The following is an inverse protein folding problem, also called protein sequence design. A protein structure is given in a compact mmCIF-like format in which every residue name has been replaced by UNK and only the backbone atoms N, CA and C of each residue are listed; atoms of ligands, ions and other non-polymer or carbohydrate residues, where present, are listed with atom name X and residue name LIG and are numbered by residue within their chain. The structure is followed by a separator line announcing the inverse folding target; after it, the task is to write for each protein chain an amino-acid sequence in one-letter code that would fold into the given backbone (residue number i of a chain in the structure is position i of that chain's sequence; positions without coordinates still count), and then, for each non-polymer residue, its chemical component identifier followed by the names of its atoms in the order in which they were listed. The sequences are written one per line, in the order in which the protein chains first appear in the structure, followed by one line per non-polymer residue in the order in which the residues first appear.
data_IF_202895001783
#
_entry.id   IF_202895001783
#
_cell.length_a   1.000
_cell.length_b   1.000
_cell.length_c   1.000
_cell.angle_alpha   90.00
_cell.angle_beta   90.00
_cell.angle_gamma   90.00
#
_symmetry.space_group_name_H-M   'P 1'
#
loop_
_entity.id
_entity.type
_entity.pdbx_description
1 polymer ?
#
# COMPACT_ATOMS: atom_id res chain seq x y z
N UNK A 1 10.61 1.68 11.13
CA UNK A 1 9.28 1.47 10.03
C UNK A 1 9.41 2.55 8.92
N UNK A 2 9.16 2.74 8.25
CA UNK A 2 9.10 3.88 7.26
C UNK A 2 7.86 3.72 6.25
N UNK A 3 7.14 4.94 6.07
CA UNK A 3 6.04 4.76 5.56
C UNK A 3 6.69 5.16 3.83
N UNK A 4 5.74 3.98 2.87
CA UNK A 4 6.22 3.91 1.27
C UNK A 4 4.97 4.57 0.52
N UNK A 5 3.86 4.15 1.12
CA UNK A 5 2.49 5.48 0.50
C UNK A 5 1.26 4.86 1.57
N UNK A 6 0.69 6.16 1.58
CA UNK A 6 -0.44 5.88 2.39
C UNK A 6 -1.78 5.88 1.38
N UNK A 7 -2.97 5.93 1.82
CA UNK A 7 -3.99 6.20 0.28
C UNK A 7 -4.30 7.31 0.07
N UNK A 8 -3.40 7.75 0.26
CA UNK A 8 -3.44 9.20 -0.77
C UNK A 8 -2.80 8.79 -1.76
N UNK A 9 -2.29 8.08 -2.25
CA UNK A 9 -1.40 7.41 -3.06
C UNK A 9 -0.42 7.69 -4.00
N UNK A 10 0.45 8.41 -3.14
CA UNK A 10 1.80 9.16 -3.11
C UNK A 10 3.19 8.34 -2.64
N UNK A 11 3.98 8.42 -3.44
CA UNK A 11 5.00 7.40 -3.37
C UNK A 11 5.79 7.96 -2.44
N UNK A 12 6.65 7.69 -1.12
CA UNK A 12 7.85 8.78 -0.60
C UNK A 12 9.11 7.41 -1.06
N UNK A 13 9.33 7.25 -2.27
CA UNK A 13 10.44 6.93 -2.86
C UNK A 13 10.62 7.12 -4.45
N UNK A 14 11.81 7.04 -5.49
CA UNK A 14 11.92 7.49 -6.59
C UNK A 14 11.16 6.45 -7.14
N UNK A 15 9.98 5.90 -7.40
CA UNK A 15 8.72 5.62 -8.04
C UNK A 15 8.54 5.55 -9.31
N UNK A 16 9.42 4.25 -10.44
CA UNK A 16 8.92 3.74 -11.53
C UNK A 16 7.89 4.33 -12.09
N UNK A 17 6.72 3.46 -11.18
CA UNK A 17 5.45 3.46 -11.84
C UNK A 17 4.62 3.96 -11.65
N UNK A 18 4.90 5.28 -10.04
CA UNK A 18 4.01 6.28 -9.19
C UNK A 18 4.49 7.90 -10.00
N UNK A 19 4.17 8.40 -11.08
CA UNK A 19 4.68 10.08 -11.40
C UNK A 19 4.81 11.12 -9.74
N UNK A 20 3.49 10.86 -9.40
CA UNK A 20 3.54 11.29 -8.20
C UNK A 20 4.42 10.62 -7.21
N UNK A 21 5.53 11.10 -6.70
CA UNK A 21 6.63 10.68 -5.59
C UNK A 21 7.39 12.09 -5.26
N UNK A 22 8.23 11.75 -4.17
CA UNK A 22 8.42 12.41 -2.79
C UNK A 22 9.77 13.05 -3.90
N UNK A 23 10.03 12.38 -5.12
CA UNK A 23 11.37 12.65 -5.90
C UNK A 23 11.44 13.84 -6.89
N UNK A 24 9.79 13.62 -7.70
CA UNK A 24 9.41 14.02 -8.93
C UNK A 24 8.55 15.69 -8.17
N UNK A 25 7.97 15.79 -6.51
CA UNK A 25 7.36 16.48 -5.85
C UNK A 25 7.77 16.80 -4.88
N UNK A 26 7.69 17.90 -4.20
CA UNK A 26 7.87 18.42 -3.01
C UNK A 26 9.87 18.40 -2.98
N UNK A 27 9.92 17.34 -1.68
CA UNK A 27 11.44 17.45 -0.89
C UNK A 27 12.35 17.13 -1.82
N UNK A 28 12.27 16.63 -3.30
CA UNK A 28 13.25 16.11 -4.50
C UNK A 28 13.92 14.96 -3.67
N UNK A 29 13.87 14.03 -2.74
CA UNK A 29 14.45 13.13 -1.97
C UNK A 29 13.48 11.39 -2.14
N UNK A 30 14.50 10.76 -2.37
CA UNK A 30 13.97 9.00 -2.10
C UNK A 30 14.32 8.95 -0.14
N UNK A 31 12.97 9.60 0.29
CA UNK A 31 12.50 9.11 1.57
C UNK A 31 12.70 7.85 2.20
N UNK A 32 12.00 6.45 1.22
CA UNK A 32 12.68 5.47 1.66
C UNK A 32 13.74 5.06 1.51
N UNK A 33 13.86 5.37 0.31
CA UNK A 33 15.84 5.12 0.01
C UNK A 33 16.61 5.33 1.14
N UNK A 34 16.64 6.46 1.73
CA UNK A 34 17.41 7.45 2.94
C UNK A 34 17.12 6.70 3.96
N UNK A 35 15.98 6.27 4.48
CA UNK A 35 15.94 5.22 5.27
C UNK A 35 16.32 4.22 5.55
N UNK A 36 16.62 3.26 4.43
CA UNK A 36 17.22 1.91 3.95
C UNK A 36 18.31 2.30 4.72
N UNK A 37 19.35 3.14 3.69
CA UNK A 37 20.68 3.44 3.92
C UNK A 37 20.78 3.55 5.79
N UNK A 38 19.98 4.48 6.04
CA UNK A 38 20.48 5.02 7.95
C UNK A 38 20.22 2.97 8.57
N UNK A 39 18.81 2.37 8.10
CA UNK A 39 18.94 0.94 8.73
C UNK A 39 19.99 0.30 8.43
N UNK A 40 20.09 0.25 6.87
CA UNK A 40 22.23 -0.48 6.83
C UNK A 40 22.81 0.08 7.62
N UNK A 41 23.27 1.35 7.82
CA UNK A 41 24.47 2.41 8.38
C UNK A 41 24.06 1.64 9.49
N UNK A 42 23.16 1.68 10.67
CA UNK A 42 23.31 1.32 11.97
C UNK A 42 22.93 -0.01 12.19
N UNK A 43 22.86 -1.24 11.07
CA UNK A 43 22.58 -2.51 11.86
C UNK A 43 21.12 -3.04 11.66
N UNK A 44 20.25 -2.02 11.38
CA UNK A 44 18.86 -2.02 11.92
C UNK A 44 18.13 -2.58 11.12
N UNK A 45 17.22 -3.51 11.28
CA UNK A 45 16.29 -4.34 9.84
C UNK A 45 15.50 -2.98 9.21
N UNK A 46 15.04 -3.14 8.15
CA UNK A 46 14.18 -2.10 7.34
C UNK A 46 12.74 -2.53 7.68
N UNK A 47 11.82 -2.17 8.05
CA UNK A 47 10.07 -1.60 7.89
C UNK A 47 9.64 -0.94 6.25
N UNK A 48 8.91 -1.44 5.81
CA UNK A 48 8.13 -0.39 4.80
C UNK A 48 6.22 -0.52 5.04
N UNK A 49 5.78 0.28 5.58
CA UNK A 49 4.52 -0.08 5.11
C UNK A 49 3.63 0.88 3.93
N UNK A 50 3.01 0.20 3.10
CA UNK A 50 2.03 0.10 2.26
C UNK A 50 0.39 0.16 2.50
N UNK A 51 -0.30 1.38 1.44
CA UNK A 51 -1.84 0.96 1.97
C UNK A 51 -2.68 2.09 0.77
N UNK A 52 -1.74 1.64 -0.20
CA UNK A 52 -1.99 2.53 -1.81
C UNK A 52 -3.47 1.57 -2.26
N UNK A 53 -3.95 0.29 -1.73
CA UNK A 53 -4.97 -0.39 -2.70
C UNK A 53 -6.19 0.47 -1.79
N UNK A 54 -6.45 0.77 -1.21
CA UNK A 54 -7.69 1.46 -0.88
C UNK A 54 -7.93 2.69 -0.90
N UNK A 55 -6.50 4.08 -1.52
CA UNK A 55 -6.64 4.77 -2.40
C UNK A 55 -8.22 4.94 -3.10
N UNK A 56 -8.73 3.95 -3.76
CA UNK A 56 -9.69 3.45 -4.72
C UNK A 56 -11.34 4.21 -3.88
N UNK A 57 -11.52 3.54 -3.30
CA UNK A 57 -12.58 3.55 -2.13
C UNK A 57 -12.21 5.43 -1.03
N UNK A 58 -11.12 5.49 -0.64
CA UNK A 58 -10.72 6.08 0.18
C UNK A 58 -11.14 7.74 -0.33
N UNK A 59 -10.69 7.78 -1.96
CA UNK A 59 -10.69 9.19 -2.19
C UNK A 59 -12.05 9.57 -2.74
N UNK A 60 -12.97 8.78 -2.90
CA UNK A 60 -14.49 9.35 -3.23
C UNK A 60 -15.00 10.87 -3.25
N UNK A 61 -14.93 11.33 -1.79
CA UNK A 61 -15.03 12.37 -1.48
C UNK A 61 -14.67 13.33 -3.07
N UNK A 62 -13.44 13.17 -2.99
CA UNK A 62 -12.43 14.21 -3.48
C UNK A 62 -13.19 14.39 -5.51
N UNK A 63 -13.86 13.37 -5.94
CA UNK A 63 -15.34 13.17 -6.78
C UNK A 63 -15.57 14.50 -7.34
N UNK A 64 -15.39 15.11 -5.98
CA UNK A 64 -16.95 16.26 -6.14
C UNK A 64 -16.02 17.71 -6.19
N UNK A 65 -14.53 17.69 -6.35
CA UNK A 65 -13.76 18.50 -6.36
C UNK A 65 -12.43 18.23 -7.67
N UNK A 66 -11.35 18.11 -6.87
CA UNK A 66 -10.07 17.65 -8.14
C UNK A 66 -9.84 16.66 -8.26
N UNK A 67 -10.75 15.64 -7.96
CA UNK A 67 -10.83 14.36 -8.27
C UNK A 67 -10.84 13.78 -9.63
N UNK A 68 -11.51 14.70 -10.17
CA UNK A 68 -12.06 14.32 -11.34
C UNK A 68 -11.20 15.11 -12.89
N UNK A 69 -10.20 16.28 -12.26
CA UNK A 69 -9.14 16.61 -12.47
C UNK A 69 -8.22 16.02 -13.78
N UNK A 70 -8.04 16.14 -14.76
CA UNK A 70 -7.08 15.32 -15.94
C UNK A 70 -5.68 16.10 -16.21
N UNK A 71 -4.91 15.31 -16.84
CA UNK A 71 -3.84 16.30 -17.22
C UNK A 71 -3.63 17.53 -17.69
N UNK A 72 -4.80 17.48 -18.88
CA UNK A 72 -4.90 18.70 -19.44
C UNK A 72 -5.83 20.11 -18.87
N UNK A 73 -6.12 19.75 -17.90
CA UNK A 73 -6.54 20.33 -16.73
C UNK A 73 -4.95 21.38 -16.12
N UNK A 74 -4.09 20.93 -16.28
CA UNK A 74 -2.77 20.99 -15.41
C UNK A 74 -2.08 22.18 -16.20
N UNK A 75 -2.40 22.41 -17.71
CA UNK A 75 -1.92 23.37 -18.51
C UNK A 75 -1.70 25.11 -18.05
N UNK A 76 -0.03 25.23 -17.75
CA UNK A 76 0.14 26.43 -16.77
C UNK A 76 0.14 26.24 -15.26
N UNK A 77 -0.37 25.02 -14.91
CA UNK A 77 -0.38 24.92 -13.46
C UNK A 77 1.24 24.37 -13.04
N UNK A 78 1.18 24.12 -11.74
CA UNK A 78 2.78 23.43 -10.90
C UNK A 78 2.84 22.24 -11.51
N UNK A 79 1.49 21.58 -11.23
CA UNK A 79 1.58 19.98 -12.10
C UNK A 79 1.42 19.52 -13.54
N UNK A 80 1.51 20.73 -14.34
CA UNK A 80 1.87 20.64 -15.57
C UNK A 80 2.55 19.64 -16.00
N UNK A 81 2.10 18.32 -16.98
CA UNK A 81 2.45 17.42 -17.43
C UNK A 81 2.19 16.05 -16.86
N UNK A 82 1.41 16.26 -15.05
CA UNK A 82 1.49 14.87 -14.54
C UNK A 82 -0.70 14.70 -14.77
N UNK A 83 -1.17 13.36 -14.24
CA UNK A 83 -2.76 13.44 -14.41
C UNK A 83 -3.00 12.94 -13.02
N UNK A 84 -3.38 14.12 -11.92
CA UNK A 84 -4.53 13.99 -10.92
C UNK A 84 -5.12 12.31 -10.63
N UNK A 85 -5.08 11.71 -12.29
CA UNK A 85 -5.89 10.38 -12.17
C UNK A 85 -5.19 9.38 -11.46
N UNK A 86 -3.45 9.50 -11.90
CA UNK A 86 -2.82 8.76 -11.45
C UNK A 86 -2.74 9.25 -9.75
N UNK A 87 -2.81 9.59 -9.64
CA UNK A 87 -2.46 10.17 -7.78
C UNK A 87 -4.10 9.52 -7.30
N UNK A 88 -5.65 10.32 -7.45
CA UNK A 88 -6.60 10.14 -7.04
C UNK A 88 -7.22 8.95 -7.35
N UNK A 89 -6.81 8.50 -8.49
CA UNK A 89 -7.76 7.13 -9.28
C UNK A 89 -9.14 7.24 -8.93
N UNK A 90 -9.71 8.37 -9.41
CA UNK A 90 -11.19 8.47 -9.39
C UNK A 90 -12.08 8.81 -10.53
N UNK A 91 -11.72 7.90 -11.43
CA UNK A 91 -12.14 7.82 -12.35
C UNK A 91 -13.01 6.05 -12.85
N UNK A 92 -13.94 6.30 -11.62
CA UNK A 92 -14.86 5.45 -11.60
C UNK A 92 -16.02 5.44 -10.22
N UNK A 93 -16.88 4.55 -10.94
CA UNK A 93 -18.10 4.77 -10.12
C UNK A 93 -18.05 4.33 -8.41
N UNK A 94 -18.86 5.31 -7.84
CA UNK A 94 -18.70 5.31 -6.42
C UNK A 94 -19.55 3.99 -5.66
N UNK A 95 -18.93 4.07 -4.78
CA UNK A 95 -19.90 2.83 -3.76
C UNK A 95 -20.88 3.37 -3.10
N UNK A 96 -21.67 2.29 -2.78
CA UNK A 96 -23.07 2.51 -2.19
C UNK A 96 -22.81 3.31 -1.00
N UNK A 97 -23.33 4.38 -1.16
CA UNK A 97 -23.68 5.13 0.44
C UNK A 97 -22.39 6.16 0.35
N UNK A 98 -21.60 6.53 -0.64
CA UNK A 98 -20.14 6.94 -0.68
C UNK A 98 -19.83 8.83 0.23
N UNK A 99 -21.01 9.34 0.03
CA UNK A 99 -21.21 10.56 0.82
C UNK A 99 -21.57 10.76 2.20
N UNK A 100 -21.73 9.49 3.22
CA UNK A 100 -21.31 8.92 4.12
C UNK A 100 -19.81 8.28 4.49
N UNK A 101 -19.04 9.11 5.22
CA UNK A 101 -17.21 8.87 5.46
C UNK A 101 -17.34 7.65 6.33
N UNK A 102 -18.30 7.15 7.13
CA UNK A 102 -18.18 6.18 8.24
C UNK A 102 -18.49 5.13 7.53
N UNK A 103 -19.39 5.34 6.10
CA UNK A 103 -19.97 3.60 5.08
C UNK A 103 -18.62 2.27 4.71
N UNK A 104 -16.99 3.36 4.51
CA UNK A 104 -15.68 2.53 4.15
C UNK A 104 -14.99 2.06 5.06
N UNK A 105 -15.82 1.85 6.61
CA UNK A 105 -14.94 0.76 7.52
C UNK A 105 -15.89 -0.86 6.99
N UNK A 106 -17.32 -0.69 6.45
CA UNK A 106 -18.08 -1.78 6.39
C UNK A 106 -17.47 -2.10 5.07
N UNK A 107 -16.94 -0.98 4.35
CA UNK A 107 -16.45 -1.93 2.78
C UNK A 107 -15.11 -2.10 2.93
N UNK A 108 -14.38 -2.02 3.99
CA UNK A 108 -12.77 -2.29 4.16
C UNK A 108 -12.37 -3.71 3.35
N UNK A 109 -12.89 -4.53 3.21
CA UNK A 109 -12.95 -6.16 2.40
C UNK A 109 -13.40 -6.30 0.82
N UNK A 110 -13.91 -5.09 0.08
CA UNK A 110 -14.24 -5.08 -0.86
C UNK A 110 -15.97 -5.13 -0.81
N UNK A 111 -16.53 -5.72 0.02
CA UNK A 111 -17.93 -5.99 -0.28
C UNK A 111 -18.69 -4.83 0.42
N UNK A 112 -19.71 -5.06 0.93
CA UNK A 112 -20.80 -3.69 1.16
C UNK A 112 -21.41 -3.32 0.19
N UNK A 113 -20.97 -3.36 -1.03
CA UNK A 113 -21.60 -2.49 -2.29
C UNK A 113 -20.11 -0.90 -2.10
N UNK A 114 -18.87 -1.37 -1.78
CA UNK A 114 -17.54 -0.95 -2.17
C UNK A 114 -17.26 -1.23 -4.02
N UNK A 115 -16.99 0.08 -4.72
CA UNK A 115 -16.23 0.02 -5.99
C UNK A 115 -14.87 -0.87 -5.90
N UNK A 116 -15.32 -1.70 -7.15
CA UNK A 116 -14.59 -2.86 -7.59
C UNK A 116 -13.18 -1.62 -7.97
N UNK A 117 -11.73 -2.06 -7.59
CA UNK A 117 -11.06 -1.47 -8.19
C UNK A 117 -10.98 -2.22 -9.73
N UNK A 118 -9.86 -1.25 -10.78
CA UNK A 118 -10.00 -2.20 -12.23
C UNK A 118 -8.64 -3.09 -12.13
N UNK A 119 -8.33 -3.99 -12.86
CA UNK A 119 -7.04 -4.73 -13.38
C UNK A 119 -5.91 -3.71 -13.06
N UNK A 120 -6.19 -2.48 -13.64
CA UNK A 120 -5.19 -1.52 -13.95
C UNK A 120 -4.22 -1.28 -12.74
N UNK A 121 -5.17 -0.78 -11.93
CA UNK A 121 -5.07 -0.10 -10.14
C UNK A 121 -4.34 -1.45 -10.14
N UNK A 122 -5.14 -2.50 -9.98
CA UNK A 122 -4.47 -3.53 -9.16
C UNK A 122 -3.11 -4.06 -9.18
N UNK A 123 -3.28 -3.90 -11.01
CA UNK A 123 -1.61 -4.04 -11.15
C UNK A 123 -0.43 -2.97 -10.92
N UNK A 124 -0.93 -1.97 -11.04
CA UNK A 124 -0.20 -0.72 -10.76
C UNK A 124 0.46 -0.83 -8.80
N UNK A 125 -0.71 -1.30 -8.30
CA UNK A 125 -0.39 -1.05 -6.83
C UNK A 125 0.92 -2.27 -6.54
N UNK A 126 0.56 -3.44 -7.16
CA UNK A 126 1.86 -4.88 -7.31
C UNK A 126 2.90 -4.76 -7.64
N UNK A 127 3.10 -3.74 -8.80
CA UNK A 127 4.38 -3.31 -9.26
C UNK A 127 4.99 -2.65 -8.54
N UNK A 128 4.65 -1.58 -7.53
CA UNK A 128 4.70 -0.50 -6.89
C UNK A 128 5.51 -1.28 -5.70
N UNK A 129 4.28 -2.08 -4.98
CA UNK A 129 4.92 -3.04 -4.82
C UNK A 129 5.98 -4.03 -4.35
N UNK A 130 6.38 -4.21 -5.71
CA UNK A 130 7.32 -5.16 -5.73
C UNK A 130 8.59 -4.42 -6.11
N UNK A 131 8.47 -2.78 -7.01
CA UNK A 131 9.76 -2.21 -7.03
C UNK A 131 10.47 -1.61 -5.47
N UNK A 132 9.61 -0.94 -4.44
CA UNK A 132 9.94 -1.28 -3.19
C UNK A 132 10.70 -2.55 -2.86
N UNK A 133 9.85 -3.75 -2.87
CA UNK A 133 11.09 -4.79 -2.33
C UNK A 133 11.80 -5.21 -2.97
N UNK A 134 12.06 -4.91 -4.56
CA UNK A 134 13.46 -5.39 -4.90
C UNK A 134 14.75 -4.13 -4.83
N UNK A 135 14.19 -3.20 -4.86
CA UNK A 135 14.87 -1.49 -4.41
C UNK A 135 15.77 -1.48 -2.93
N UNK A 136 14.81 -1.55 -1.87
CA UNK A 136 15.10 -2.01 -0.57
C UNK A 136 15.23 -2.59 0.67
N UNK A 137 14.79 -4.21 -0.39
CA UNK A 137 15.20 -5.16 0.58
C UNK A 137 14.75 -5.13 1.79
N UNK A 138 13.65 -4.85 1.78
CA UNK A 138 12.87 -4.57 3.78
C UNK A 138 13.05 -5.94 3.92
N UNK A 139 13.13 -6.10 5.31
CA UNK A 139 12.98 -7.41 6.46
C UNK A 139 10.97 -6.92 6.52
N UNK A 140 10.28 -6.03 7.01
CA UNK A 140 9.36 -5.55 7.28
C UNK A 140 8.16 -5.50 5.91
N UNK A 141 7.29 -6.17 5.52
CA UNK A 141 6.43 -5.18 4.56
C UNK A 141 5.09 -5.20 5.91
N UNK A 142 4.50 -3.89 5.70
CA UNK A 142 3.42 -3.69 6.65
C UNK A 142 1.81 -3.01 5.37
N UNK A 143 1.16 -3.79 5.73
CA UNK A 143 -0.25 -3.74 5.06
C UNK A 143 -1.17 -3.34 6.07
N UNK A 144 -2.08 -1.88 5.68
CA UNK A 144 -3.20 -1.77 6.29
C UNK A 144 -4.70 -2.58 6.31
N UNK A 145 -4.70 -3.49 5.06
CA UNK A 145 -5.40 -4.08 4.23
C UNK A 145 -5.96 -5.13 4.91
N UNK A 146 -7.47 -5.87 4.70
CA UNK A 146 -7.41 -6.83 5.43
C UNK A 146 -7.08 -7.95 5.14
N UNK A 147 -6.35 -8.36 5.91
CA UNK A 147 -5.54 -9.56 4.83
C UNK A 147 -4.26 -8.98 4.08
N UNK A 148 -4.71 -8.96 3.25
CA UNK A 148 -3.29 -8.10 2.51
C UNK A 148 -4.41 -7.34 1.30
N UNK A 149 -3.19 -6.67 0.00
CA UNK A 149 -4.27 -5.81 -1.04
C UNK A 149 -4.93 -6.58 -1.66
N UNK A 150 -6.29 -6.08 -1.56
CA UNK A 150 -7.01 -6.99 -2.84
C UNK A 150 -7.83 -8.14 -2.09
N UNK A 151 -7.54 -8.43 -0.78
CA UNK A 151 -8.38 -9.21 -0.27
C UNK A 151 -9.70 -9.09 -0.17
N UNK A 152 -10.40 -9.91 -0.27
CA UNK A 152 -10.81 -11.17 -1.25
C UNK A 152 -10.51 -11.16 -2.95
N UNK A 153 -10.71 -10.22 -3.26
CA UNK A 153 -11.39 -9.89 -4.82
C UNK A 153 -9.91 -9.77 -5.64
N UNK A 154 -8.99 -10.27 -5.12
CA UNK A 154 -7.81 -10.53 -6.20
C UNK A 154 -6.63 -11.55 -5.85
N UNK A 155 -6.03 -11.92 -6.32
CA UNK A 155 -4.48 -12.77 -5.98
C UNK A 155 -3.21 -11.86 -5.78
N UNK A 156 -3.13 -10.45 -5.97
CA UNK A 156 -1.75 -9.76 -6.06
C UNK A 156 -1.19 -9.37 -5.28
N UNK A 157 -2.28 -9.17 -3.61
CA UNK A 157 -1.99 -9.33 -2.49
C UNK A 157 -1.12 -10.45 -2.32
N UNK A 158 -1.44 -11.91 -2.72
CA UNK A 158 -0.94 -13.38 -2.95
C UNK A 158 0.32 -13.58 -3.51
N UNK A 159 0.55 -12.35 -4.78
CA UNK A 159 1.24 -12.86 -5.12
C UNK A 159 2.75 -11.88 -4.82
N UNK A 160 2.51 -10.83 -4.03
CA UNK A 160 3.58 -9.99 -3.17
C UNK A 160 4.00 -10.46 -2.35
N UNK A 161 2.92 -11.22 -1.84
CA UNK A 161 3.68 -12.40 -0.87
C UNK A 161 4.59 -13.35 -0.82
N UNK A 162 4.31 -14.03 -1.67
CA UNK A 162 5.06 -15.10 -1.71
C UNK A 162 6.62 -14.40 -2.93
N UNK A 163 6.64 -13.16 -3.66
CA UNK A 163 7.66 -12.63 -4.21
C UNK A 163 8.30 -12.02 -3.14
N UNK A 164 7.99 -11.46 -1.90
CA UNK A 164 8.61 -11.39 -0.39
C UNK A 164 9.67 -12.37 -0.14
N UNK A 165 8.65 -13.03 0.48
CA UNK A 165 9.22 -14.98 0.77
C UNK A 165 10.33 -15.37 -0.01
N UNK A 166 10.09 -15.26 -1.27
CA UNK A 166 11.17 -15.63 -2.09
C UNK A 166 12.30 -15.02 -2.36
N UNK A 167 12.05 -13.54 -2.44
CA UNK A 167 13.27 -12.71 -2.51
C UNK A 167 13.97 -12.39 -1.13
N UNK A 168 13.59 -12.73 -0.08
CA UNK A 168 14.21 -12.60 1.10
C UNK A 168 14.95 -13.68 1.32
N UNK A 169 14.49 -15.51 0.47
CA UNK A 169 15.22 -16.48 0.96
C UNK A 169 16.54 -16.20 0.25
N UNK A 170 16.41 -15.86 -0.94
CA UNK A 170 17.16 -15.51 -2.16
C UNK A 170 18.17 -14.55 -1.73
N UNK A 171 18.01 -13.74 -0.77
CA UNK A 171 18.78 -12.21 -0.31
C UNK A 171 19.51 -12.86 0.44
N UNK A 172 18.89 -14.11 1.35
CA UNK A 172 20.14 -13.96 2.90
C UNK A 172 20.45 -15.45 2.59
N UNK A 173 20.61 -16.53 1.48
CA UNK A 173 20.67 -17.55 1.09
C UNK A 173 20.33 -18.80 1.99
N UNK A 174 18.93 -18.54 1.97
CA UNK A 174 18.02 -19.77 2.15
C UNK A 174 17.33 -19.03 3.32
N UNK A 175 18.06 -18.19 4.13
CA UNK A 175 17.23 -17.85 5.71
C UNK A 175 16.38 -16.86 5.38
N UNK A 176 14.65 -17.44 6.01
CA UNK A 176 14.18 -16.27 5.93
C UNK A 176 14.26 -15.36 7.14
N UNK A 177 14.03 -14.42 6.87
CA UNK A 177 14.13 -12.73 7.30
C UNK A 177 12.86 -12.07 6.83
N UNK A 178 12.20 -12.00 5.91
CA UNK A 178 10.90 -11.02 5.94
C UNK A 178 9.61 -11.52 6.74
N UNK A 179 9.19 -10.15 7.04
CA UNK A 179 7.89 -10.45 7.81
C UNK A 179 6.86 -9.86 7.27
N UNK A 180 5.50 -10.29 7.01
CA UNK A 180 4.63 -9.35 6.69
C UNK A 180 3.59 -9.22 7.66
N UNK A 181 3.27 -8.05 7.49
CA UNK A 181 2.07 -7.77 8.00
C UNK A 181 0.38 -7.66 7.80
N UNK A 182 -0.70 -8.00 8.85
CA UNK A 182 -1.88 -7.55 8.15
C UNK A 182 -3.05 -7.52 8.81
N UNK A 183 -3.99 -6.67 8.78
CA UNK A 183 -5.45 -6.95 9.84
C UNK A 183 -5.94 -7.88 9.34
N UNK A 184 -6.70 -8.39 10.51
CA UNK A 184 -8.05 -9.07 10.41
C UNK A 184 -7.51 -10.18 10.07
N UNK A 185 -6.52 -11.56 10.61
CA UNK A 185 -6.20 -12.71 9.60
C UNK A 185 -6.90 -13.75 11.18
N UNK A 186 -7.58 -14.76 9.92
CA UNK A 186 -8.24 -16.27 10.38
C UNK A 186 -6.80 -16.72 10.71
N UNK A 187 -6.93 -17.83 11.20
CA UNK A 187 -5.66 -19.05 11.81
C UNK A 187 -4.97 -19.25 10.54
N UNK A 188 -5.78 -19.51 9.18
CA UNK A 188 -4.67 -19.80 8.03
C UNK A 188 -3.88 -18.67 7.57
N UNK A 189 -4.16 -17.79 7.69
CA UNK A 189 -3.56 -16.35 7.03
C UNK A 189 -2.23 -16.06 8.12
N UNK A 190 -2.53 -16.45 9.08
CA UNK A 190 -1.55 -16.77 10.62
C UNK A 190 -0.25 -17.30 10.49
N UNK A 191 -0.99 -18.51 9.77
CA UNK A 191 0.77 -19.66 9.31
C UNK A 191 2.05 -19.01 8.33
N UNK A 192 1.43 -17.92 7.46
CA UNK A 192 2.37 -17.03 6.96
C UNK A 192 2.22 -15.87 7.32
N UNK A 193 1.69 -15.43 7.83
CA UNK A 193 1.54 -13.67 8.27
C UNK A 193 1.95 -13.16 9.68
N UNK A 194 2.14 -12.06 9.93
CA UNK A 194 2.23 -11.53 11.50
C UNK A 194 0.71 -10.79 11.46
N UNK A 195 0.04 -11.18 12.58
CA UNK A 195 -1.26 -10.34 12.80
C UNK A 195 -0.96 -8.78 13.48
N UNK A 196 -1.38 -7.91 12.44
CA UNK A 196 -1.46 -6.57 13.36
C UNK A 196 -2.71 -6.28 14.22
N UNK A 197 -2.90 -6.07 15.03
CA UNK A 197 -3.51 -5.52 15.89
C UNK A 197 -3.93 -4.05 15.55
N UNK A 198 -5.08 -3.40 15.27
CA UNK A 198 -6.08 -2.33 15.50
C UNK A 198 -5.70 -1.52 17.09
N UNK A 199 -4.92 -0.88 17.26
CA UNK A 199 -4.42 0.11 18.45
C UNK A 199 -5.38 -0.75 19.40
N UNK A 200 -4.32 -1.46 19.82
CA UNK A 200 -4.74 -2.31 21.26
C UNK A 200 -3.87 -3.62 21.87
N UNK A 201 -4.68 -4.30 22.16
CA UNK A 201 -4.24 -5.57 22.42
C UNK A 201 -5.41 -6.54 21.88
N UNK A 202 -5.00 -7.43 21.58
CA UNK A 202 -5.68 -8.77 21.59
C UNK A 202 -6.56 -9.30 22.77
N UNK A 203 -7.91 -9.30 22.73
CA UNK A 203 -8.82 -9.70 23.18
C UNK A 203 -8.64 -10.97 24.42
N UNK A 204 -7.96 -12.01 23.79
CA UNK A 204 -7.24 -13.11 24.71
C UNK A 204 -5.64 -13.32 24.22
N UNK A 205 -4.54 -13.92 24.95
CA UNK A 205 -3.40 -14.42 24.67
C UNK A 205 -3.30 -15.02 23.46
N UNK A 206 -2.37 -15.01 22.81
CA UNK A 206 -2.40 -15.51 21.03
C UNK A 206 -0.81 -16.43 21.32
N UNK A 207 -1.90 -17.58 20.31
CA UNK A 207 -0.63 -18.55 20.73
C UNK A 207 0.88 -18.19 19.18
N UNK A 208 0.45 -17.58 18.37
CA UNK A 208 1.18 -17.10 17.27
C UNK A 208 2.10 -15.57 17.88
N UNK A 209 2.76 -15.22 17.49
CA UNK A 209 3.81 -13.44 17.61
C UNK A 209 2.50 -12.72 16.82
N UNK A 210 2.32 -11.52 17.46
CA UNK A 210 1.18 -10.82 16.85
C UNK A 210 1.96 -8.95 17.39
N UNK A 211 1.54 -8.05 16.62
CA UNK A 211 1.98 -6.76 16.94
C UNK A 211 1.00 -5.89 17.00
#
# INVERSE_FOLDING_TARGET
MTLGNHHDNFDLWDSKYQPWNSVNMGPKRDVVGEWAAACKKYGLPLGVSIHASHTWTWMEGAQDFDGKLTKADGKGKWWEGYDPQDLYEQRHERSKDSKNVGTIHSQWAWGNGASQPSEAFKTNVYNRTLDVVNRYHPDVLYFDDTVLPFYPISDEGVRILAHMYNKSLKDHKGKMRAVVTGKILEDKHKEAMVWDVERGIPDRPQEKAWQ
#
